data_IF_914365745836
#
_entry.id   IF_914365745836
#
_cell.length_a   1.000
_cell.length_b   1.000
_cell.length_c   1.000
_cell.angle_alpha   90.00
_cell.angle_beta   90.00
_cell.angle_gamma   90.00
#
_symmetry.space_group_name_H-M   'P 1'
#
loop_
_entity.id
_entity.type
_entity.pdbx_description
1 polymer ?
#
# COMPACT_ATOMS: atom_id res chain seq x y z
N UNK A 1 -11.62 13.02 -5.77
CA UNK A 1 -11.16 11.71 -4.53
C UNK A 1 -10.80 10.53 -4.65
N UNK A 2 -12.75 9.89 -4.63
CA UNK A 2 -12.82 8.33 -4.81
C UNK A 2 -11.92 8.03 -5.73
N UNK A 3 -12.13 8.43 -7.25
CA UNK A 3 -11.58 7.75 -8.28
C UNK A 3 -9.79 7.73 -8.24
N UNK A 4 -9.11 8.91 -7.65
CA UNK A 4 -8.09 8.97 -7.50
C UNK A 4 -7.33 8.14 -6.93
N UNK A 5 -8.08 7.36 -5.83
CA UNK A 5 -7.77 6.15 -4.98
C UNK A 5 -7.79 4.93 -5.36
N UNK A 6 -8.96 4.88 -6.10
CA UNK A 6 -8.85 3.52 -6.70
C UNK A 6 -7.67 3.66 -8.13
N UNK A 7 -7.29 4.71 -8.58
CA UNK A 7 -6.20 4.44 -9.09
C UNK A 7 -4.69 4.25 -9.05
N UNK A 8 -4.55 5.23 -7.74
CA UNK A 8 -3.11 4.60 -6.91
C UNK A 8 -3.49 3.23 -6.16
N UNK A 9 -4.05 2.78 -5.82
CA UNK A 9 -4.34 1.29 -5.07
C UNK A 9 -4.44 0.29 -6.23
N UNK A 10 -4.33 0.45 -7.53
CA UNK A 10 -3.81 -0.33 -8.61
C UNK A 10 -2.40 -0.67 -8.80
N UNK A 11 -1.81 0.73 -8.50
CA UNK A 11 -0.14 1.16 -8.88
C UNK A 11 0.39 0.12 -7.10
N UNK A 12 -0.26 -0.03 -6.12
CA UNK A 12 -0.26 -0.37 -4.93
C UNK A 12 -0.30 -1.59 -4.81
N UNK A 13 -1.37 -2.22 -5.58
CA UNK A 13 -1.33 -4.15 -5.50
C UNK A 13 -0.33 -4.31 -6.61
N UNK A 14 0.16 -3.72 -7.26
CA UNK A 14 1.38 -4.04 -8.09
C UNK A 14 2.03 -3.83 -7.39
N UNK A 15 2.80 -2.83 -6.95
CA UNK A 15 3.99 -3.01 -5.91
C UNK A 15 4.19 -3.82 -4.81
N UNK A 16 3.20 -4.13 -4.00
CA UNK A 16 2.57 -5.36 -3.36
C UNK A 16 3.15 -6.55 -4.01
N UNK A 17 2.61 -7.34 -5.21
CA UNK A 17 2.65 -8.14 -5.85
C UNK A 17 3.85 -8.24 -6.32
N UNK A 18 4.72 -6.84 -6.85
CA UNK A 18 6.37 -7.11 -7.35
C UNK A 18 6.92 -7.61 -6.28
N UNK A 19 6.96 -6.73 -4.86
CA UNK A 19 7.54 -6.64 -3.73
C UNK A 19 7.83 -8.42 -3.06
N UNK A 20 6.25 -9.17 -3.43
CA UNK A 20 6.32 -10.77 -2.79
C UNK A 20 6.82 -11.48 -3.66
N UNK A 21 7.23 -10.95 -5.17
CA UNK A 21 7.26 -12.28 -5.98
C UNK A 21 9.07 -11.90 -5.94
N UNK A 22 9.79 -10.11 -5.83
CA UNK A 22 10.94 -10.50 -5.47
C UNK A 22 11.57 -11.03 -4.11
N UNK A 23 11.20 -11.01 -3.72
CA UNK A 23 11.11 -11.50 -1.88
C UNK A 23 11.06 -13.26 -2.10
N UNK A 24 10.10 -13.47 -2.46
CA UNK A 24 9.75 -15.05 -2.68
C UNK A 24 10.96 -15.56 -3.62
N UNK A 25 11.15 -14.95 -4.63
CA UNK A 25 12.32 -15.53 -5.65
C UNK A 25 13.78 -15.66 -5.02
N UNK A 26 13.97 -14.12 -4.31
CA UNK A 26 15.72 -14.03 -3.73
C UNK A 26 15.80 -14.78 -2.00
N UNK A 27 14.53 -14.86 -1.57
CA UNK A 27 14.42 -15.58 -0.27
C UNK A 27 13.75 -16.76 0.25
N UNK A 28 12.58 -16.68 -0.71
CA UNK A 28 11.52 -17.38 -0.27
C UNK A 28 11.87 -19.11 0.16
N UNK A 29 13.03 -19.46 -0.58
CA UNK A 29 13.55 -20.77 -0.30
C UNK A 29 14.40 -20.87 1.21
N UNK A 30 15.58 -19.93 1.34
CA UNK A 30 15.78 -19.62 2.50
C UNK A 30 15.12 -19.76 4.00
N UNK A 31 13.95 -18.85 3.67
CA UNK A 31 13.18 -18.67 4.82
C UNK A 31 12.14 -19.81 5.44
N UNK A 32 12.07 -20.90 4.34
CA UNK A 32 10.95 -21.83 4.64
C UNK A 32 9.46 -21.72 4.34
N UNK A 33 9.30 -20.47 3.59
CA UNK A 33 7.92 -20.33 2.94
C UNK A 33 7.06 -21.50 2.41
N UNK A 34 6.12 -21.63 2.74
CA UNK A 34 5.33 -22.54 1.93
C UNK A 34 4.81 -21.99 0.11
N UNK A 35 4.66 -22.20 -0.60
CA UNK A 35 4.31 -21.87 -1.91
C UNK A 35 3.17 -21.23 -2.19
N UNK A 36 2.33 -21.21 -1.31
CA UNK A 36 1.38 -20.85 -1.06
C UNK A 36 1.62 -19.04 -1.22
N UNK A 37 2.37 -18.75 -0.81
CA UNK A 37 2.30 -17.47 -0.72
C UNK A 37 2.96 -17.01 -2.36
N UNK A 38 3.39 -17.65 -3.04
CA UNK A 38 3.44 -17.58 -4.96
C UNK A 38 1.63 -17.18 -5.46
N UNK A 39 1.24 -18.25 -4.85
CA UNK A 39 -0.37 -17.65 -5.11
C UNK A 39 -1.23 -16.46 -4.64
N UNK A 40 -0.96 -15.45 -3.94
CA UNK A 40 -0.97 -14.56 -3.55
C UNK A 40 -0.23 -13.66 -4.20
N UNK A 41 1.13 -13.69 -4.56
CA UNK A 41 1.97 -13.19 -5.24
C UNK A 41 1.33 -12.57 -6.86
N UNK A 42 1.17 -13.82 -7.39
CA UNK A 42 0.65 -14.22 -8.38
C UNK A 42 -0.73 -13.83 -8.87
N UNK A 43 -1.70 -13.43 -7.68
CA UNK A 43 -3.00 -13.62 -7.65
C UNK A 43 -3.08 -11.85 -7.56
N UNK A 44 -2.60 -11.13 -6.71
CA UNK A 44 -2.08 -9.79 -6.85
C UNK A 44 -1.69 -9.05 -8.25
N UNK A 45 -0.27 -9.74 -8.94
CA UNK A 45 -0.25 -9.46 -10.14
C UNK A 45 -1.29 -9.85 -11.81
N UNK A 46 -2.00 -10.70 -11.05
CA UNK A 46 -2.84 -11.38 -11.88
C UNK A 46 -4.53 -10.22 -12.07
N UNK A 47 -4.45 -9.50 -10.98
CA UNK A 47 -5.63 -8.57 -10.70
C UNK A 47 -5.23 -7.25 -11.38
N UNK A 48 -3.90 -7.02 -11.33
CA UNK A 48 -3.67 -6.05 -12.16
C UNK A 48 -3.47 -6.19 -13.56
N UNK A 49 -2.79 -7.59 -14.36
CA UNK A 49 -3.38 -7.51 -15.58
C UNK A 49 -4.35 -7.44 -15.92
N UNK A 50 -5.36 -8.42 -15.22
CA UNK A 50 -6.64 -7.89 -15.38
C UNK A 50 -7.23 -6.68 -15.18
N UNK A 51 -6.71 -6.11 -15.06
CA UNK A 51 -7.26 -4.70 -14.93
C UNK A 51 -6.69 -4.07 -16.19
N UNK A 52 -5.21 -4.08 -16.54
CA UNK A 52 -4.43 -3.44 -17.48
C UNK A 52 -5.83 -4.50 -18.73
N UNK A 53 -5.81 -5.14 -18.84
CA UNK A 53 -6.47 -6.07 -20.14
C UNK A 53 -7.60 -5.87 -20.30
N UNK A 54 -8.67 -5.16 -19.15
CA UNK A 54 -10.17 -4.90 -19.15
C UNK A 54 -10.07 -3.40 -19.55
N UNK A 55 -8.87 -2.51 -19.28
CA UNK A 55 -9.01 -0.99 -19.73
C UNK A 55 -8.61 -1.23 -20.85
N UNK A 56 -7.52 -1.40 -21.17
CA UNK A 56 -6.74 -1.25 -22.31
C UNK A 56 -6.94 -2.22 -24.19
N UNK A 57 -7.62 -3.17 -24.12
CA UNK A 57 -7.65 -4.06 -25.13
C UNK A 57 -9.34 -3.84 -25.66
N UNK A 58 -10.04 -3.01 -24.93
CA UNK A 58 -11.66 -2.73 -25.66
C UNK A 58 -12.77 -4.15 -25.02
N UNK A 59 -12.01 -5.07 -23.91
CA UNK A 59 -13.22 -5.78 -23.32
C UNK A 59 -14.14 -4.84 -22.38
N UNK A 60 -13.58 -3.78 -21.77
CA UNK A 60 -14.54 -2.56 -21.43
C UNK A 60 -16.07 -2.55 -21.97
N UNK A 61 -16.18 -2.48 -23.64
CA UNK A 61 -16.83 -2.36 -24.85
C UNK A 61 -18.16 -3.01 -24.68
N UNK A 62 -17.46 -4.76 -24.48
CA UNK A 62 -18.12 -6.03 -24.12
C UNK A 62 -18.75 -6.02 -23.19
N UNK A 63 -18.03 -5.73 -21.90
CA UNK A 63 -19.14 -5.40 -20.81
C UNK A 63 -19.17 -4.26 -19.90
N UNK A 64 -20.11 -3.92 -20.39
CA UNK A 64 -20.53 -2.24 -20.26
C UNK A 64 -21.31 -2.15 -18.41
N UNK A 65 -21.07 -3.49 -17.69
CA UNK A 65 -21.71 -3.25 -16.43
C UNK A 65 -21.19 -2.00 -15.69
N UNK A 66 -19.38 -1.08 -15.71
CA UNK A 66 -19.38 -0.52 -14.99
C UNK A 66 -19.53 1.14 -15.96
N UNK A 67 -20.18 0.94 -17.51
CA UNK A 67 -20.74 2.10 -17.51
C UNK A 67 -21.95 2.56 -17.28
N UNK A 68 -22.79 2.27 -16.22
CA UNK A 68 -23.87 2.81 -15.37
C UNK A 68 -23.25 4.08 -15.28
N UNK A 69 -24.27 4.89 -14.99
CA UNK A 69 -24.11 6.21 -14.66
C UNK A 69 -23.99 6.99 -13.16
N UNK A 70 -24.38 5.78 -12.42
CA UNK A 70 -23.92 6.15 -11.29
C UNK A 70 -22.53 5.41 -10.55
N UNK A 71 -21.75 4.72 -11.56
CA UNK A 71 -20.00 4.96 -11.44
C UNK A 71 -19.06 5.64 -12.51
N UNK A 72 -19.83 6.50 -12.96
CA UNK A 72 -19.13 7.12 -14.37
C UNK A 72 -18.09 8.13 -13.14
N UNK A 73 -18.35 8.51 -12.15
CA UNK A 73 -17.37 9.50 -11.99
C UNK A 73 -15.84 8.44 -10.70
N UNK A 74 -16.47 7.62 -10.55
CA UNK A 74 -15.99 6.86 -9.54
C UNK A 74 -14.36 6.07 -10.65
N UNK A 75 -14.36 5.67 -11.87
CA UNK A 75 -13.79 5.12 -12.73
C UNK A 75 -13.29 6.05 -14.00
N UNK A 76 -13.67 7.62 -13.40
CA UNK A 76 -12.88 8.51 -14.67
C UNK A 76 -11.68 8.43 -14.38
N UNK A 77 -11.01 8.53 -13.34
CA UNK A 77 -9.73 8.60 -13.82
C UNK A 77 -8.83 7.41 -13.66
N UNK A 78 -9.71 6.30 -14.26
CA UNK A 78 -8.91 5.03 -14.60
C UNK A 78 -8.69 5.06 -16.00
N UNK A 79 -9.97 5.63 -16.16
CA UNK A 79 -10.46 5.82 -17.73
C UNK A 79 -9.34 7.00 -18.89
N UNK A 80 -9.33 8.29 -17.90
CA UNK A 80 -8.22 8.75 -18.29
C UNK A 80 -6.70 8.59 -18.51
N UNK A 81 -6.62 7.65 -17.29
CA UNK A 81 -5.31 7.32 -17.06
C UNK A 81 -4.32 6.74 -17.95
N UNK A 82 -3.47 7.22 -18.80
CA UNK A 82 -2.35 7.09 -19.53
C UNK A 82 -1.21 5.59 -18.70
N UNK A 83 -0.56 5.12 -19.64
CA UNK A 83 0.15 3.99 -18.89
C UNK A 83 1.11 4.76 -18.45
N UNK A 84 1.75 5.77 -18.93
CA UNK A 84 2.79 6.21 -18.35
C UNK A 84 2.51 6.69 -16.91
N UNK A 85 1.59 6.84 -16.84
CA UNK A 85 0.76 7.68 -15.29
C UNK A 85 0.79 6.89 -14.20
N UNK A 86 0.08 5.62 -14.60
CA UNK A 86 0.73 3.94 -13.77
C UNK A 86 1.96 4.22 -13.56
N UNK A 87 3.21 4.08 -14.52
CA UNK A 87 4.16 3.84 -14.04
C UNK A 87 4.76 4.59 -13.63
N UNK A 88 4.91 6.00 -13.62
CA UNK A 88 4.92 7.16 -12.66
C UNK A 88 4.76 6.78 -11.41
N UNK A 89 3.28 6.98 -11.22
CA UNK A 89 3.00 6.15 -9.56
C UNK A 89 3.38 4.47 -8.84
N UNK A 90 3.75 3.94 -9.91
CA UNK A 90 4.38 2.67 -9.50
C UNK A 90 5.73 3.21 -9.33
N UNK A 91 6.52 3.27 -9.69
CA UNK A 91 8.26 4.06 -9.41
C UNK A 91 8.07 4.78 -8.47
N UNK A 92 7.21 5.67 -7.94
CA UNK A 92 6.85 6.68 -6.68
C UNK A 92 6.86 5.43 -5.38
N UNK A 93 6.03 4.88 -5.55
CA UNK A 93 5.36 4.17 -4.66
C UNK A 93 6.30 3.18 -4.31
N UNK A 94 7.07 2.39 -5.43
CA UNK A 94 8.46 1.22 -4.95
C UNK A 94 9.27 1.80 -3.76
N UNK A 95 9.07 3.23 -4.08
CA UNK A 95 10.19 4.04 -3.60
C UNK A 95 9.90 3.90 -1.79
N UNK A 96 9.06 4.46 -1.28
CA UNK A 96 8.09 4.51 -0.49
C UNK A 96 7.97 2.89 0.02
N UNK A 97 7.81 2.20 -0.23
CA UNK A 97 7.89 0.60 0.12
C UNK A 97 9.31 0.48 0.51
N UNK A 98 10.51 0.04 -0.54
CA UNK A 98 12.01 -0.08 0.00
C UNK A 98 11.95 1.03 0.75
N UNK A 99 11.96 2.35 1.49
CA UNK A 99 11.82 2.91 2.32
C UNK A 99 11.34 2.21 3.81
N UNK A 100 10.31 1.71 3.57
CA UNK A 100 9.30 1.32 4.40
C UNK A 100 10.08 -0.02 5.05
N UNK A 101 10.54 -0.99 4.00
CA UNK A 101 11.18 -2.04 4.26
C UNK A 101 12.86 -2.10 5.00
N UNK A 102 13.55 -0.84 4.59
CA UNK A 102 14.80 -0.49 4.84
C UNK A 102 14.87 -0.29 5.71
N UNK A 103 13.95 1.13 6.40
CA UNK A 103 13.78 1.57 7.70
C UNK A 103 12.85 0.88 8.88
N UNK A 104 12.41 -0.91 8.39
CA UNK A 104 11.68 -1.52 9.14
C UNK A 104 12.94 -2.55 9.65
N UNK A 105 13.90 -2.59 8.90
CA UNK A 105 15.23 -3.16 8.98
C UNK A 105 16.27 -2.93 10.01
N UNK A 106 15.91 -1.87 9.88
CA UNK A 106 17.06 -0.73 10.69
C UNK A 106 16.25 -1.00 12.35
N UNK A 107 15.09 -0.98 12.45
CA UNK A 107 14.25 -0.28 13.15
C UNK A 107 13.79 -2.33 13.84
N UNK A 108 13.88 -2.90 13.64
CA UNK A 108 14.00 -4.18 14.29
C UNK A 108 15.39 -4.96 14.66
N UNK A 109 16.85 -4.38 13.86
CA UNK A 109 18.05 -4.52 15.11
C UNK A 109 17.84 -3.07 16.18
N UNK A 110 17.10 -2.25 15.60
CA UNK A 110 17.20 -1.44 17.13
C UNK A 110 16.60 -1.95 18.54
N UNK A 111 15.81 -2.76 17.73
CA UNK A 111 14.92 -3.16 18.89
C UNK A 111 15.58 -4.34 19.54
N UNK A 112 16.48 -5.33 18.56
CA UNK A 112 16.85 -6.39 19.53
C UNK A 112 16.25 -7.85 18.79
N UNK A 113 15.57 -7.43 17.46
CA UNK A 113 14.57 -8.60 16.91
C UNK A 113 15.83 -9.23 15.87
N UNK A 114 16.47 -9.93 16.19
CA UNK A 114 17.51 -11.05 15.29
C UNK A 114 17.42 -11.72 14.51
N UNK A 115 16.04 -11.79 13.66
CA UNK A 115 15.36 -12.49 12.47
C UNK A 115 16.64 -12.57 11.49
N UNK A 116 16.99 -12.93 10.76
CA UNK A 116 17.50 -13.30 9.56
C UNK A 116 17.50 -12.16 8.19
N UNK A 117 18.04 -11.45 7.86
CA UNK A 117 17.95 -10.51 7.27
C UNK A 117 16.78 -10.25 5.71
N UNK A 118 17.11 -11.69 5.56
CA UNK A 118 16.03 -12.55 4.31
C UNK A 118 14.41 -12.47 4.76
N UNK A 119 14.60 -13.17 6.03
CA UNK A 119 13.24 -13.32 6.18
C UNK A 119 12.77 -12.02 6.78
N UNK A 120 13.16 -11.40 7.69
CA UNK A 120 13.05 -9.96 7.96
C UNK A 120 12.62 -8.86 6.35
N UNK A 121 13.07 -8.75 5.63
CA UNK A 121 12.43 -8.13 4.55
C UNK A 121 11.07 -8.46 4.22
N UNK A 122 11.06 -9.70 4.28
CA UNK A 122 10.17 -10.53 3.65
C UNK A 122 9.12 -10.15 4.50
N UNK A 123 8.92 -10.54 5.67
CA UNK A 123 7.80 -10.25 6.90
C UNK A 123 7.76 -8.49 7.14
N UNK A 124 8.65 -7.73 6.47
CA UNK A 124 8.27 -6.31 6.38
C UNK A 124 7.42 -5.95 5.13
N UNK A 125 7.88 -6.89 4.17
CA UNK A 125 6.90 -6.41 2.98
C UNK A 125 5.88 -6.95 2.97
N UNK A 126 5.60 -8.35 4.05
CA UNK A 126 3.63 -9.18 3.89
C UNK A 126 3.15 -7.95 4.90
N UNK A 127 3.51 -7.51 5.94
CA UNK A 127 3.32 -6.60 7.41
C UNK A 127 2.81 -5.38 6.18
N UNK A 128 3.47 -5.20 5.63
CA UNK A 128 3.13 -3.42 4.61
C UNK A 128 1.63 -4.05 4.37
N UNK A 129 1.69 -5.15 3.10
CA UNK A 129 0.89 -5.62 2.21
C UNK A 129 -0.52 -5.12 3.36
N UNK A 130 -0.33 -6.13 4.01
CA UNK A 130 -1.58 -6.09 5.38
C UNK A 130 -1.90 -4.47 5.63
N UNK A 131 -0.83 -3.88 6.30
CA UNK A 131 -1.67 -2.00 6.31
C UNK A 131 -2.10 -1.41 5.16
N UNK A 132 -1.96 -1.85 4.10
CA UNK A 132 -2.58 -1.10 3.30
C UNK A 132 -3.81 -1.75 2.38
N UNK A 133 -3.91 -2.88 2.93
CA UNK A 133 -5.47 -3.45 2.76
C UNK A 133 -6.15 -2.85 3.23
N UNK A 134 -7.64 -2.84 2.71
CA UNK A 134 -8.87 -2.06 3.87
C UNK A 134 -9.63 -2.72 4.72
N UNK A 135 -8.35 -3.68 5.50
CA UNK A 135 -9.14 -4.41 6.72
C UNK A 135 -8.49 -3.90 7.57
N UNK A 136 -7.27 -3.01 7.57
CA UNK A 136 -6.89 -2.56 8.80
C UNK A 136 -7.40 -0.88 9.21
N UNK A 137 -7.91 -0.70 10.24
CA UNK A 137 -8.31 0.52 10.77
C UNK A 137 -7.24 1.82 10.71
N UNK A 138 -6.07 2.28 10.06
CA UNK A 138 -5.28 3.71 10.92
C UNK A 138 -4.10 2.28 11.13
N UNK A 139 -3.40 1.71 10.26
CA UNK A 139 -2.59 0.93 10.32
C UNK A 139 -2.61 -0.09 11.68
N UNK A 140 -3.45 -0.07 12.52
CA UNK A 140 -3.71 -0.75 14.15
C UNK A 140 -4.60 -2.10 14.06
N UNK A 141 -3.96 -2.90 14.88
CA UNK A 141 -4.20 -4.33 15.04
C UNK A 141 -3.57 -5.29 13.67
N UNK A 142 -3.78 -4.70 12.25
CA UNK A 142 -3.41 -6.16 11.47
C UNK A 142 -1.55 -6.09 11.56
N UNK A 143 -1.00 -4.91 11.24
CA UNK A 143 0.20 -5.10 11.07
C UNK A 143 1.02 -5.77 12.48
N UNK A 144 0.58 -5.12 13.78
CA UNK A 144 1.06 -5.63 14.81
C UNK A 144 1.01 -6.95 14.97
N UNK A 145 -0.76 -7.81 14.71
CA UNK A 145 -0.46 -9.14 14.41
C UNK A 145 0.35 -9.67 13.56
N UNK A 146 0.49 -9.03 12.62
CA UNK A 146 1.32 -9.75 11.90
C UNK A 146 2.88 -9.65 11.96
N UNK A 147 3.61 -8.44 13.23
CA UNK A 147 4.69 -8.28 13.24
C UNK A 147 4.71 -9.52 14.50
N UNK A 148 3.86 -9.68 15.34
CA UNK A 148 4.06 -11.06 16.39
C UNK A 148 4.16 -11.78 15.65
N UNK A 149 3.19 -12.31 14.70
CA UNK A 149 3.06 -13.84 13.67
C UNK A 149 4.55 -14.14 12.88
N UNK A 150 5.26 -13.12 12.19
CA UNK A 150 6.43 -13.20 12.10
C UNK A 150 7.99 -12.93 12.81
N UNK A 151 7.52 -12.43 13.93
CA UNK A 151 9.04 -12.33 14.67
C UNK A 151 8.53 -13.46 15.71
N UNK A 152 8.00 -13.70 16.16
CA UNK A 152 7.56 -14.61 17.67
C UNK A 152 8.75 -15.09 17.97
N UNK A 153 9.23 -16.24 16.87
CA UNK A 153 10.40 -16.82 17.15
C UNK A 153 12.20 -16.49 16.90
N UNK A 154 12.03 -14.94 16.66
CA UNK A 154 12.87 -14.00 17.04
C UNK A 154 13.38 -13.16 17.95
N UNK A 155 12.18 -12.82 18.95
CA UNK A 155 12.41 -11.60 20.22
C UNK A 155 10.92 -12.11 20.92
N UNK A 156 11.34 -11.62 22.01
CA UNK A 156 10.50 -11.45 23.30
C UNK A 156 8.90 -11.14 22.28
N UNK A 157 7.83 -10.89 22.98
CA UNK A 157 6.75 -10.64 22.71
C UNK A 157 6.46 -9.07 23.00
N UNK A 158 7.46 -8.51 24.31
CA UNK A 158 7.29 -7.30 24.48
C UNK A 158 8.23 -6.28 23.35
N UNK A 159 9.40 -6.62 23.09
CA UNK A 159 10.23 -6.34 21.81
C UNK A 159 9.47 -6.21 20.78
N UNK A 160 8.24 -6.50 19.66
CA UNK A 160 7.75 -7.19 19.29
C UNK A 160 6.71 -5.76 19.06
N UNK A 161 6.05 -6.23 20.38
CA UNK A 161 4.99 -4.84 20.75
C UNK A 161 5.35 -3.59 20.13
N UNK A 162 6.91 -3.23 21.29
CA UNK A 162 7.20 -1.89 21.37
C UNK A 162 7.88 -1.50 19.84
N UNK A 163 8.37 -2.62 19.36
CA UNK A 163 8.81 -1.95 17.60
C UNK A 163 7.46 -1.93 16.90
N UNK A 164 6.71 -2.28 17.18
CA UNK A 164 4.85 -2.43 16.27
C UNK A 164 4.06 -1.10 16.73
N UNK A 165 4.45 -0.72 18.36
CA UNK A 165 3.55 0.62 18.41
C UNK A 165 4.39 1.64 18.40
N UNK A 166 6.10 1.70 18.07
CA UNK A 166 6.68 2.98 18.08
C UNK A 166 6.82 2.73 15.72
N UNK A 167 7.05 1.61 15.48
CA UNK A 167 6.32 2.15 13.74
C UNK A 167 5.49 2.73 13.68
N UNK A 168 4.49 2.48 14.22
CA UNK A 168 2.81 3.18 14.07
C UNK A 168 2.66 4.37 14.27
N UNK A 169 3.74 4.61 15.68
CA UNK A 169 3.65 6.00 15.86
C UNK A 169 4.01 7.01 15.27
N UNK A 170 5.89 6.66 14.60
CA UNK A 170 6.57 7.13 13.63
C UNK A 170 5.61 7.27 12.16
N UNK A 171 4.76 6.54 11.79
CA UNK A 171 4.50 7.17 10.80
C UNK A 171 3.15 8.01 10.84
N UNK A 172 2.16 7.94 11.89
CA UNK A 172 0.69 8.64 12.33
C UNK A 172 1.62 10.33 12.91
N UNK A 173 2.90 10.10 13.84
CA UNK A 173 3.63 11.54 13.86
C UNK A 173 4.22 12.26 12.38
N UNK A 174 4.44 11.23 11.67
CA UNK A 174 5.22 11.75 10.27
C UNK A 174 4.19 12.61 9.31
N UNK A 175 3.13 11.73 8.81
CA UNK A 175 1.82 12.02 8.62
C UNK A 175 1.08 13.55 8.61
N UNK A 176 1.07 13.34 10.16
CA UNK A 176 0.57 14.45 10.80
C UNK A 176 1.51 15.90 10.91
N UNK A 177 2.82 15.68 11.40
CA UNK A 177 3.64 16.70 10.77
C UNK A 177 4.10 17.45 9.11
N UNK A 178 3.81 16.41 7.75
CA UNK A 178 3.48 16.55 7.15
C UNK A 178 2.24 17.47 6.66
N UNK A 179 1.19 16.91 7.23
CA UNK A 179 0.03 17.38 7.26
C UNK A 179 -0.44 18.93 7.77
N UNK A 180 0.37 19.03 8.82
CA UNK A 180 0.66 20.50 9.27
C UNK A 180 1.35 21.60 8.47
N UNK A 181 2.29 21.30 7.72
CA UNK A 181 3.28 21.91 6.59
C UNK A 181 1.63 22.80 5.87
N UNK A 182 1.43 21.63 5.18
CA UNK A 182 0.35 21.63 4.43
C UNK A 182 -0.86 22.13 4.81
N UNK A 183 -0.90 22.57 5.64
CA UNK A 183 -2.62 22.63 7.18
C UNK A 183 -3.19 23.97 6.53
N UNK A 184 -1.99 25.26 6.97
CA UNK A 184 -2.73 26.53 6.35
C UNK A 184 -2.94 27.04 4.73
N UNK A 185 -2.42 26.15 3.52
CA UNK A 185 -2.89 26.22 2.36
C UNK A 185 -4.09 25.31 2.35
N UNK A 186 -4.61 24.09 2.93
CA UNK A 186 -5.80 23.51 2.88
C UNK A 186 -6.78 23.84 3.48
N UNK A 187 -6.61 24.85 4.52
CA UNK A 187 -7.55 25.76 5.54
C UNK A 187 -7.88 26.81 4.78
N UNK A 188 -7.17 27.49 3.90
CA UNK A 188 -7.42 28.51 3.36
C UNK A 188 -8.25 28.16 1.86
N UNK A 189 -7.76 27.10 1.42
CA UNK A 189 -8.42 26.59 0.32
C UNK A 189 -9.92 25.91 0.64
N UNK A 190 -10.24 25.38 1.61
CA UNK A 190 -11.33 25.00 2.28
C UNK A 190 -12.29 26.09 2.70
N UNK A 191 -11.82 27.22 3.11
CA UNK A 191 -12.63 28.18 4.35
C UNK A 191 -12.43 29.80 3.23
N UNK A 192 -11.27 29.80 2.98
CA UNK A 192 -11.30 31.31 1.89
C UNK A 192 -11.63 31.14 0.19
N UNK A 193 -11.74 29.71 -0.55
CA UNK A 193 -12.89 30.32 -0.98
C UNK A 193 -14.31 30.94 -0.92
N UNK A 194 -14.31 31.94 -1.92
CA UNK A 194 -15.41 32.72 -2.17
C UNK A 194 -16.86 32.00 -2.78
N UNK A 195 -18.16 32.13 -2.37
CA UNK A 195 -18.80 31.07 -2.61
C UNK A 195 -18.95 31.46 -4.25
N UNK A 196 -18.93 30.22 -5.08
CA UNK A 196 -19.12 30.10 -6.68
C UNK A 196 -20.15 30.63 -6.99
N UNK A 197 -20.13 31.59 -7.58
CA UNK A 197 -21.49 32.41 -7.61
C UNK A 197 -22.36 31.22 -8.96
N UNK A 198 -23.18 30.93 -8.17
CA UNK A 198 -24.54 30.56 -9.08
C UNK A 198 -24.90 28.42 -8.60
N UNK A 199 -24.09 28.80 -7.34
CA UNK A 199 -24.10 27.39 -6.95
C UNK A 199 -24.91 27.55 -5.59
N UNK A 200 -26.59 27.77 -5.15
CA UNK A 200 -26.44 28.03 -4.11
C UNK A 200 -27.35 26.38 -3.71
N UNK A 201 -27.12 26.33 -2.29
CA UNK A 201 -27.28 24.84 -2.01
C UNK A 201 -28.69 24.87 -1.30
#
# INVERSE_FOLDING_TARGET
VVGSHLFVGVADIANLGFALVITLSLVGRDAGLSPTWWIAALGLLGLVAAHFTYWFTGLRDRFPFWRSPKFAGLFDSIRQAEPRQYLRVFATRSLFVIGNVVGGLITLHAFGIDAPLSYSAMALTMILVGAFLPISVASFGGPQAAAEFFFHPYASHEAIAAYSIMWSMAFLLGRLGFGLIFFGTLWRGAFSARPVPGYEI
#
